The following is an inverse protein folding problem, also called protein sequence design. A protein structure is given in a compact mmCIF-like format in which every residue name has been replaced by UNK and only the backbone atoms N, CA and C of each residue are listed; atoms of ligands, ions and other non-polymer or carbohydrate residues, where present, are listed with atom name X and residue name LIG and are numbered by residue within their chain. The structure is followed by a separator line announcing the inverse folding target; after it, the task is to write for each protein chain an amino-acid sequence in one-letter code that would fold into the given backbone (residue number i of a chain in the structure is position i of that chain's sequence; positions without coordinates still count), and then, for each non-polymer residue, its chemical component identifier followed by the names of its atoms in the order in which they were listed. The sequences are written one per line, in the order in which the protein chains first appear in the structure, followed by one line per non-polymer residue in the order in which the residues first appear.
data_IF_098846572216
#
_entry.id   IF_098846572216
#
_cell.length_a   1.000
_cell.length_b   1.000
_cell.length_c   1.000
_cell.angle_alpha   90.00
_cell.angle_beta   90.00
_cell.angle_gamma   90.00
#
_symmetry.space_group_name_H-M   'P 1'
#
loop_
_entity.id
_entity.type
_entity.pdbx_description
1 polymer ?
#
# COMPACT_ATOMS: atom_id res chain seq x y z
N UNK A 1 25.01 23.11 -15.92
CA UNK A 1 23.40 22.84 -16.05
C UNK A 1 23.14 22.58 -14.57
N UNK A 2 21.65 23.40 -14.61
CA UNK A 2 20.87 23.43 -13.05
C UNK A 2 20.37 22.03 -12.63
N UNK A 3 20.16 21.63 -11.06
CA UNK A 3 20.05 20.69 -10.54
C UNK A 3 19.24 21.13 -9.62
N UNK A 4 18.11 20.33 -9.45
CA UNK A 4 17.26 20.46 -8.31
C UNK A 4 16.97 19.32 -7.84
N UNK A 5 16.76 19.04 -6.65
CA UNK A 5 16.87 17.97 -6.04
C UNK A 5 15.60 18.10 -4.73
N UNK A 6 14.44 17.14 -4.27
CA UNK A 6 13.69 17.18 -3.76
C UNK A 6 13.82 15.84 -2.99
N UNK A 7 13.05 15.81 -1.29
CA UNK A 7 13.04 15.11 -0.51
C UNK A 7 12.44 14.54 0.63
N UNK A 8 12.39 13.77 1.58
CA UNK A 8 12.20 14.04 3.19
C UNK A 8 13.19 13.27 3.83
N UNK A 9 13.78 14.11 4.44
CA UNK A 9 14.94 13.00 5.37
C UNK A 9 14.31 12.07 6.17
N UNK A 10 12.95 12.55 6.92
CA UNK A 10 12.62 11.61 7.53
C UNK A 10 11.98 10.78 7.10
N UNK A 11 11.08 10.75 5.79
CA UNK A 11 10.84 9.29 5.18
C UNK A 11 12.10 8.30 4.51
N UNK A 12 13.08 8.10 4.79
CA UNK A 12 14.11 7.68 4.66
C UNK A 12 14.01 5.77 5.58
N UNK A 13 13.06 5.50 4.88
CA UNK A 13 12.27 3.88 5.23
C UNK A 13 13.42 2.65 4.42
N UNK A 14 14.10 3.05 3.47
CA UNK A 14 14.54 2.12 2.64
C UNK A 14 15.86 2.16 3.14
N UNK A 15 16.15 2.35 4.25
CA UNK A 15 17.78 2.46 5.01
C UNK A 15 18.46 0.81 4.40
N UNK A 16 17.69 -0.21 4.90
CA UNK A 16 18.42 -1.33 5.03
C UNK A 16 18.52 -1.99 3.51
N UNK A 17 17.97 -0.97 2.65
CA UNK A 17 18.39 -1.51 0.73
C UNK A 17 19.61 -0.05 0.44
N UNK A 18 20.78 0.45 1.70
CA UNK A 18 21.61 1.35 1.14
C UNK A 18 21.15 2.36 0.98
N UNK A 19 19.25 3.11 0.95
CA UNK A 19 19.28 4.95 1.32
C UNK A 19 19.73 5.26 2.89
N UNK A 20 20.18 6.14 2.20
CA UNK A 20 20.36 7.41 3.32
C UNK A 20 20.03 8.87 2.91
N UNK A 21 19.45 9.16 4.31
CA UNK A 21 19.40 10.68 4.19
C UNK A 21 20.70 11.63 3.96
N UNK A 22 22.32 11.30 4.39
CA UNK A 22 23.26 11.87 4.40
C UNK A 22 22.87 12.78 3.10
N UNK A 23 22.83 12.42 1.90
CA UNK A 23 22.51 12.94 0.67
C UNK A 23 22.04 14.00 0.60
N UNK A 24 20.92 14.56 1.25
CA UNK A 24 20.01 15.13 1.66
C UNK A 24 20.31 16.49 2.35
N UNK A 25 20.94 15.93 3.31
CA UNK A 25 21.61 16.86 4.65
C UNK A 25 22.71 17.43 4.25
N UNK A 26 23.58 16.56 3.37
CA UNK A 26 24.91 17.49 2.95
C UNK A 26 24.73 17.64 1.68
N UNK A 27 23.52 18.11 0.90
CA UNK A 27 23.35 18.72 -0.51
C UNK A 27 24.09 19.94 -0.53
N UNK A 28 23.76 21.15 0.39
CA UNK A 28 24.86 22.22 0.38
C UNK A 28 26.36 22.09 0.43
N UNK A 29 26.87 21.29 1.02
CA UNK A 29 28.16 20.89 1.69
C UNK A 29 29.11 20.22 0.38
N UNK A 30 28.20 19.85 -0.66
CA UNK A 30 28.40 19.30 -1.31
C UNK A 30 28.59 19.60 -2.68
N UNK A 31 27.71 20.99 -3.14
CA UNK A 31 27.46 21.71 -4.42
C UNK A 31 27.41 23.43 -3.15
N UNK A 32 28.13 23.72 -3.22
CA UNK A 32 28.46 25.15 -2.66
C UNK A 32 27.39 26.06 -3.53
N UNK A 33 26.77 26.91 -2.84
CA UNK A 33 26.10 27.98 -3.60
C UNK A 33 24.11 27.30 -3.76
N UNK A 34 24.22 26.00 -3.55
CA UNK A 34 22.94 25.48 -3.42
C UNK A 34 21.80 26.59 -2.51
N UNK A 35 20.58 26.84 -2.89
CA UNK A 35 19.70 27.24 -1.84
C UNK A 35 19.27 26.02 -1.27
N UNK A 36 18.82 26.02 0.12
CA UNK A 36 17.57 25.46 0.23
C UNK A 36 16.37 25.61 1.02
N UNK A 37 15.40 24.94 0.55
CA UNK A 37 14.30 25.60 0.95
C UNK A 37 13.45 25.15 1.43
N UNK A 38 12.98 24.19 2.64
CA UNK A 38 11.95 23.71 3.70
C UNK A 38 10.72 24.05 3.38
N UNK A 39 9.89 22.49 3.09
CA UNK A 39 8.50 22.66 3.17
C UNK A 39 7.60 22.04 4.32
N UNK A 40 7.45 23.43 5.15
CA UNK A 40 7.16 23.36 6.62
C UNK A 40 5.62 23.15 6.35
N UNK A 41 4.80 23.42 5.64
CA UNK A 41 3.27 23.51 5.36
C UNK A 41 2.88 22.07 4.95
N UNK A 42 1.48 21.44 6.26
CA UNK A 42 1.43 20.25 5.56
C UNK A 42 -0.25 20.39 5.45
N UNK A 43 -0.76 20.23 3.93
CA UNK A 43 -1.91 20.64 3.31
C UNK A 43 -3.04 18.89 3.58
N UNK A 44 -2.05 17.99 3.80
CA UNK A 44 -2.82 16.86 4.20
C UNK A 44 -3.25 16.16 5.27
N UNK A 45 -2.89 16.65 6.23
CA UNK A 45 -3.43 15.93 7.45
C UNK A 45 -4.18 16.88 8.77
N UNK A 46 -4.30 16.34 9.20
CA UNK A 46 -5.47 16.95 9.97
C UNK A 46 -4.23 17.12 11.56
N UNK A 47 -4.75 18.52 12.24
CA UNK A 47 -3.70 19.21 13.05
C UNK A 47 -3.38 18.59 14.16
N UNK A 48 -4.41 17.28 14.77
CA UNK A 48 -3.89 16.29 15.72
C UNK A 48 -2.86 14.93 15.16
N UNK A 49 -2.94 14.64 13.69
CA UNK A 49 -1.95 14.03 13.26
C UNK A 49 -0.51 14.86 12.62
N UNK A 50 -0.68 16.01 12.56
CA UNK A 50 0.57 16.33 12.49
C UNK A 50 1.36 16.99 13.58
N UNK A 51 0.60 16.87 14.50
CA UNK A 51 1.08 17.40 15.89
C UNK A 51 1.80 15.60 16.42
N UNK A 52 0.86 14.86 15.70
CA UNK A 52 1.31 13.20 16.36
C UNK A 52 2.70 13.03 15.86
N UNK A 53 2.48 13.37 14.47
CA UNK A 53 3.78 13.09 13.78
C UNK A 53 5.57 13.98 13.96
N UNK A 54 4.71 15.18 14.33
CA UNK A 54 6.30 16.01 15.08
C UNK A 54 6.81 15.32 16.38
N UNK A 55 5.70 15.26 17.31
CA UNK A 55 6.46 14.57 18.22
C UNK A 55 7.18 13.01 18.15
N UNK A 56 6.76 12.23 17.11
CA UNK A 56 7.47 11.01 17.14
C UNK A 56 8.90 11.07 16.26
N UNK A 57 9.07 12.63 15.49
CA UNK A 57 10.16 12.65 15.27
C UNK A 57 10.64 13.57 16.01
N UNK A 58 10.60 14.22 16.74
CA UNK A 58 11.52 15.32 17.36
C UNK A 58 12.74 15.54 17.88
N UNK A 59 13.11 14.16 18.13
CA UNK A 59 14.57 13.81 18.22
C UNK A 59 15.34 13.82 17.03
N UNK A 60 14.86 13.65 16.03
CA UNK A 60 15.48 13.49 14.62
C UNK A 60 15.08 14.48 13.26
N UNK A 61 14.37 15.59 14.15
CA UNK A 61 13.77 16.48 12.76
C UNK A 61 14.78 17.08 12.28
N UNK A 62 14.54 16.63 11.10
CA UNK A 62 15.72 17.58 10.05
C UNK A 62 14.57 18.33 8.98
N UNK A 63 14.92 19.41 9.33
CA UNK A 63 13.68 19.90 8.10
C UNK A 63 12.33 20.67 8.85
N UNK A 64 12.69 21.06 10.32
CA UNK A 64 11.93 22.08 11.14
C UNK A 64 10.58 21.01 11.74
N UNK A 65 9.84 21.87 12.62
CA UNK A 65 8.40 21.21 12.80
C UNK A 65 7.46 21.30 11.57
N UNK A 66 6.28 20.29 11.34
CA UNK A 66 5.70 20.91 10.07
C UNK A 66 4.62 21.47 10.83
N UNK A 67 3.90 22.64 10.11
CA UNK A 67 2.77 23.18 10.33
C UNK A 67 1.63 22.75 9.66
N UNK A 68 -0.11 22.42 10.31
CA UNK A 68 -0.89 21.90 9.94
C UNK A 68 -1.78 23.26 8.93
N UNK A 69 -2.37 23.16 7.80
CA UNK A 69 -3.37 24.02 6.90
C UNK A 69 -4.20 23.31 7.02
N UNK A 70 -4.22 21.90 7.43
CA UNK A 70 -5.73 21.35 7.32
C UNK A 70 -6.71 21.60 8.62
N UNK A 71 -7.94 21.26 8.81
CA UNK A 71 -8.86 21.20 9.63
C UNK A 71 -8.49 20.45 11.22
N UNK A 72 -9.01 20.82 12.66
CA UNK A 72 -9.32 20.17 13.65
C UNK A 72 -9.87 18.49 13.12
N UNK A 73 -9.33 18.02 14.01
CA UNK A 73 -9.55 16.36 13.34
C UNK A 73 -9.46 15.04 14.44
N UNK A 74 -9.82 14.16 14.69
CA UNK A 74 -9.75 13.27 15.51
C UNK A 74 -8.05 12.76 16.08
N UNK A 75 -7.79 12.60 17.34
CA UNK A 75 -6.29 12.20 18.04
C UNK A 75 -6.47 11.26 17.83
N UNK A 76 -4.73 11.27 16.86
CA UNK A 76 -4.56 9.58 16.79
C UNK A 76 -4.73 8.34 17.88
N UNK A 77 -4.71 7.23 18.04
CA UNK A 77 -4.90 6.42 18.89
C UNK A 77 -3.78 5.62 18.80
N UNK A 78 -3.43 5.18 19.93
CA UNK A 78 -2.38 4.23 20.22
C UNK A 78 -2.99 2.85 21.20
N UNK A 79 -2.73 1.76 20.78
CA UNK A 79 -3.24 0.69 21.40
C UNK A 79 -2.45 -0.36 21.26
N UNK A 80 -2.18 -1.72 22.26
CA UNK A 80 -1.40 -2.60 22.45
C UNK A 80 -2.38 -3.73 22.72
N UNK A 81 -2.15 -5.37 22.27
CA UNK A 81 -3.15 -6.20 22.66
C UNK A 81 -1.95 -7.22 23.11
N UNK A 82 -2.56 -8.47 23.71
CA UNK A 82 -1.91 -9.20 23.62
C UNK A 82 -1.78 -10.41 22.81
N UNK A 83 -2.02 -10.73 21.60
CA UNK A 83 -1.57 -11.52 20.68
C UNK A 83 -2.06 -10.52 19.21
N UNK A 84 -1.46 -10.52 18.01
CA UNK A 84 -1.58 -10.47 16.79
C UNK A 84 -2.86 -10.50 16.09
N UNK A 85 -3.10 -11.59 16.62
CA UNK A 85 -4.52 -12.13 16.54
C UNK A 85 -6.32 -11.01 17.11
N UNK A 86 -5.36 -10.66 18.34
CA UNK A 86 -6.55 -9.68 18.83
C UNK A 86 -6.32 -8.58 18.64
N UNK A 87 -4.98 -8.18 18.06
CA UNK A 87 -4.44 -6.75 17.15
C UNK A 87 -5.47 -6.82 15.97
N UNK A 88 -5.42 -8.18 15.00
CA UNK A 88 -6.04 -8.09 13.64
C UNK A 88 -7.38 -7.99 13.73
N UNK A 89 -8.40 -8.61 15.11
CA UNK A 89 -9.47 -8.35 15.49
C UNK A 89 -10.00 -7.03 15.14
N UNK A 90 -9.18 -6.55 16.44
CA UNK A 90 -9.55 -5.13 16.53
C UNK A 90 -9.89 -4.49 15.53
N UNK A 91 -8.75 -3.64 14.49
CA UNK A 91 -8.57 -3.91 13.56
C UNK A 91 -9.55 -4.04 12.27
N UNK A 92 -10.27 -4.92 12.47
CA UNK A 92 -11.62 -5.26 11.33
C UNK A 92 -12.46 -4.54 11.75
N UNK A 93 -12.62 -4.51 13.55
CA UNK A 93 -13.79 -4.45 14.32
C UNK A 93 -13.80 -3.02 14.13
N UNK A 94 -13.18 -2.00 14.06
CA UNK A 94 -13.00 -0.30 13.90
C UNK A 94 -12.99 -0.24 12.16
N UNK A 95 -12.63 -0.88 11.39
CA UNK A 95 -13.14 -0.74 10.23
C UNK A 95 -14.41 -1.13 9.89
N UNK A 96 -15.17 -2.09 10.30
CA UNK A 96 -16.14 -2.38 10.28
C UNK A 96 -17.38 -0.72 11.30
N UNK A 97 -16.80 -0.60 11.81
CA UNK A 97 -17.36 0.71 12.65
C UNK A 97 -17.16 1.69 11.98
N UNK A 98 -16.37 1.96 11.09
CA UNK A 98 -15.94 3.64 9.99
C UNK A 98 -16.87 3.12 8.86
N UNK A 99 -16.83 2.11 8.46
CA UNK A 99 -17.65 1.61 7.31
C UNK A 99 -19.25 1.79 7.27
N UNK A 100 -19.80 1.52 9.01
CA UNK A 100 -20.96 1.74 9.61
C UNK A 100 -21.57 3.33 9.85
N UNK A 101 -20.21 4.00 10.36
CA UNK A 101 -20.81 5.48 9.98
C UNK A 101 -20.06 6.06 8.70
N UNK A 102 -20.00 5.89 7.24
CA UNK A 102 -20.50 5.81 5.99
C UNK A 102 -19.18 6.42 5.80
N UNK A 103 -17.66 6.04 6.12
CA UNK A 103 -16.79 6.19 5.68
C UNK A 103 -16.56 4.96 4.67
N UNK A 104 -16.42 5.84 3.33
CA UNK A 104 -16.00 4.63 2.28
C UNK A 104 -14.86 3.74 2.18
N UNK A 105 -14.92 2.80 1.94
CA UNK A 105 -14.30 1.31 1.74
C UNK A 105 -12.25 1.89 1.16
N UNK A 106 -12.67 2.83 0.05
CA UNK A 106 -11.39 3.43 -0.74
C UNK A 106 -11.21 4.44 -0.14
N UNK A 107 -11.22 4.54 1.20
CA UNK A 107 -10.91 5.59 2.24
C UNK A 107 -10.25 5.11 3.37
N UNK A 108 -9.95 4.17 3.38
CA UNK A 108 -9.55 3.10 4.60
C UNK A 108 -7.98 2.06 3.97
N UNK A 109 -6.85 2.62 4.41
CA UNK A 109 -6.14 2.03 4.63
C UNK A 109 -5.55 1.42 5.79
N UNK A 110 -4.77 -0.32 5.71
CA UNK A 110 -4.35 -0.81 6.78
C UNK A 110 -3.00 -0.81 6.53
N UNK A 111 -1.78 -0.10 6.93
CA UNK A 111 -0.47 -0.80 7.21
C UNK A 111 0.20 -1.27 8.02
N UNK A 112 1.00 -2.02 7.71
CA UNK A 112 1.71 -3.13 8.22
C UNK A 112 3.08 -3.31 7.65
N UNK A 113 4.10 -4.03 8.75
CA UNK A 113 5.72 -3.73 8.58
C UNK A 113 6.25 -4.79 7.50
N UNK A 114 5.96 -6.12 7.97
CA UNK A 114 5.72 -7.46 7.19
C UNK A 114 4.86 -7.91 6.61
N UNK A 115 4.98 -8.58 5.36
CA UNK A 115 4.00 -8.89 4.71
C UNK A 115 3.17 -10.18 5.75
N UNK A 116 3.86 -11.10 6.15
CA UNK A 116 3.57 -11.79 6.94
C UNK A 116 2.12 -11.41 7.99
N UNK A 117 2.11 -10.34 8.41
CA UNK A 117 1.09 -9.79 9.00
C UNK A 117 -0.31 -9.33 8.14
N UNK A 118 -0.29 -9.56 6.87
CA UNK A 118 -1.61 -9.58 6.10
C UNK A 118 -2.47 -10.93 6.00
N UNK A 119 -2.25 -11.89 6.89
CA UNK A 119 -2.20 -13.17 6.98
C UNK A 119 -3.34 -12.61 7.94
N UNK A 120 -3.37 -12.78 9.03
CA UNK A 120 -4.09 -12.52 9.95
C UNK A 120 -5.44 -11.04 9.82
N UNK A 121 -4.84 -10.16 9.12
CA UNK A 121 -5.62 -9.04 9.11
C UNK A 121 -6.65 -9.96 8.16
N UNK A 122 -6.51 -10.26 7.12
CA UNK A 122 -7.32 -10.70 5.41
C UNK A 122 -8.73 -11.55 6.63
N UNK A 123 -7.48 -12.55 7.37
CA UNK A 123 -8.73 -13.79 7.88
C UNK A 123 -9.81 -13.06 8.55
N UNK A 124 -9.35 -12.01 9.36
CA UNK A 124 -10.54 -11.15 10.26
C UNK A 124 -11.24 -10.06 9.43
N UNK A 125 -10.34 -9.71 8.30
CA UNK A 125 -11.53 -8.76 7.49
C UNK A 125 -12.68 -10.10 6.59
N UNK A 126 -12.35 -11.01 6.50
CA UNK A 126 -13.04 -12.08 5.79
C UNK A 126 -13.94 -12.74 6.89
N UNK A 127 -13.71 -12.68 8.03
CA UNK A 127 -14.30 -12.99 8.86
C UNK A 127 -15.87 -11.82 9.29
N UNK A 128 -15.78 -10.92 8.64
CA UNK A 128 -16.58 -10.06 9.13
C UNK A 128 -17.32 -9.75 7.64
N UNK A 129 -17.20 -10.24 6.60
CA UNK A 129 -17.44 -10.01 4.88
C UNK A 129 -16.98 -8.60 4.47
N UNK A 130 -16.04 -8.36 5.16
CA UNK A 130 -15.35 -6.86 4.21
C UNK A 130 -14.42 -7.13 3.06
N UNK A 131 -14.85 -6.56 2.14
CA UNK A 131 -13.61 -6.53 0.73
C UNK A 131 -12.32 -5.89 1.16
N UNK A 132 -11.58 -6.18 0.84
CA UNK A 132 -10.28 -5.35 1.22
C UNK A 132 -9.21 -5.92 -0.53
N UNK A 133 -8.91 -4.91 -0.94
CA UNK A 133 -7.65 -4.88 -2.00
C UNK A 133 -5.87 -4.99 -0.81
N UNK A 134 -5.31 -6.13 -1.49
CA UNK A 134 -3.89 -6.11 -0.86
C UNK A 134 -3.00 -5.36 -1.63
N UNK A 135 -2.31 -4.31 -1.25
CA UNK A 135 -1.47 -3.33 -1.95
C UNK A 135 0.46 -3.86 -1.41
N UNK A 136 1.23 -4.12 -2.36
CA UNK A 136 2.62 -4.66 -2.66
C UNK A 136 2.37 -6.08 -1.97
N UNK A 137 1.68 -7.01 -2.06
CA UNK A 137 1.93 -8.16 -1.97
C UNK A 137 2.54 -8.81 -3.12
N UNK A 138 2.72 -10.26 -3.42
CA UNK A 138 3.97 -10.72 -3.89
C UNK A 138 3.66 -9.92 -6.08
N UNK A 139 5.12 -9.31 -6.02
CA UNK A 139 4.97 -8.49 -7.38
C UNK A 139 3.99 -9.59 -8.63
N UNK A 140 3.37 -8.75 -9.31
CA UNK A 140 2.11 -9.32 -10.36
C UNK A 140 2.48 -10.34 -10.92
N UNK A 141 3.67 -10.65 -11.64
CA UNK A 141 4.12 -12.02 -11.57
C UNK A 141 5.23 -12.87 -11.34
N UNK A 142 4.75 -12.41 -9.79
CA UNK A 142 5.26 -13.71 -8.87
C UNK A 142 3.94 -14.64 -8.23
N UNK A 143 2.63 -13.68 -8.19
CA UNK A 143 1.64 -14.31 -7.64
C UNK A 143 1.28 -15.85 -8.71
N UNK A 144 0.74 -16.65 -7.88
CA UNK A 144 0.81 -18.27 -8.64
C UNK A 144 -0.09 -18.34 -10.10
N UNK A 145 -1.79 -17.34 -9.49
CA UNK A 145 -2.30 -17.41 -10.54
C UNK A 145 -1.65 -16.54 -12.16
N UNK A 146 -1.00 -15.86 -11.98
CA UNK A 146 -0.44 -14.85 -12.67
C UNK A 146 0.91 -16.24 -13.76
N UNK A 147 1.56 -16.57 -13.08
CA UNK A 147 2.63 -17.47 -13.26
C UNK A 147 1.82 -18.63 -13.74
N UNK A 148 0.64 -19.06 -13.14
CA UNK A 148 0.30 -20.27 -14.23
C UNK A 148 -0.64 -19.65 -15.59
N UNK A 149 -1.14 -18.56 -15.67
CA UNK A 149 -1.12 -17.75 -17.14
C UNK A 149 -0.14 -17.90 -17.78
N UNK A 150 0.90 -17.55 -17.48
CA UNK A 150 1.89 -17.22 -18.34
C UNK A 150 2.49 -18.43 -18.87
N UNK A 151 2.34 -19.46 -18.39
CA UNK A 151 3.06 -20.66 -18.08
C UNK A 151 2.04 -21.64 -19.20
N UNK A 152 0.08 -21.21 -19.63
CA UNK A 152 -0.34 -21.67 -20.44
C UNK A 152 -0.20 -20.73 -21.84
N UNK A 153 0.05 -19.14 -21.61
CA UNK A 153 -0.09 -18.89 -23.04
C UNK A 153 1.35 -19.32 -23.56
N UNK A 154 2.32 -19.51 -22.58
CA UNK A 154 3.88 -19.72 -23.45
C UNK A 154 3.43 -21.13 -24.19
N UNK A 155 2.52 -22.33 -23.22
CA UNK A 155 2.59 -23.44 -23.97
C UNK A 155 1.77 -23.12 -25.09
N UNK A 156 0.66 -22.34 -25.07
CA UNK A 156 -0.18 -21.96 -26.33
C UNK A 156 0.63 -21.86 -27.49
N UNK A 157 1.85 -21.18 -27.04
CA UNK A 157 2.78 -20.38 -28.27
C UNK A 157 3.46 -21.52 -28.97
N UNK A 158 3.35 -22.47 -28.16
CA UNK A 158 4.80 -23.42 -29.13
C UNK A 158 4.03 -24.56 -29.13
N UNK A 159 2.73 -24.67 -28.83
CA UNK A 159 1.50 -25.74 -29.90
C UNK A 159 0.11 -25.09 -29.82
N UNK A 160 0.35 -24.06 -30.92
CA UNK A 160 -0.76 -23.17 -31.02
C UNK A 160 -2.25 -24.12 -31.42
N UNK A 161 -3.35 -24.05 -30.88
CA UNK A 161 -4.68 -24.64 -31.20
C UNK A 161 -5.11 -24.33 -32.25
N UNK A 162 -4.79 -23.31 -32.68
CA UNK A 162 -5.22 -23.08 -34.11
C UNK A 162 -6.38 -21.71 -34.23
N UNK A 163 -6.52 -21.07 -32.72
CA UNK A 163 -7.17 -20.32 -32.54
C UNK A 163 -6.87 -18.89 -32.45
N UNK A 164 -7.88 -17.77 -33.10
CA UNK A 164 -6.77 -16.26 -32.81
C UNK A 164 -6.22 -15.87 -31.22
N UNK A 165 -5.53 -15.46 -31.19
CA UNK A 165 -4.91 -14.75 -30.77
C UNK A 165 -5.13 -14.93 -28.82
N UNK A 166 -6.26 -13.40 -29.69
CA UNK A 166 -7.40 -13.01 -28.24
C UNK A 166 -8.41 -13.85 -27.77
N UNK A 167 -8.55 -15.21 -28.69
CA UNK A 167 -9.42 -16.28 -28.44
C UNK A 167 -8.86 -17.00 -27.67
N UNK A 168 -7.64 -17.78 -27.41
CA UNK A 168 -6.50 -18.89 -27.15
C UNK A 168 -6.34 -17.80 -25.46
N UNK A 169 -5.99 -16.67 -25.72
CA UNK A 169 -5.58 -15.74 -23.88
C UNK A 169 -7.19 -16.13 -23.26
N UNK A 170 -8.15 -15.41 -23.48
CA UNK A 170 -9.79 -15.52 -23.70
C UNK A 170 -9.77 -16.25 -22.33
N UNK A 171 -9.88 -17.84 -23.12
CA UNK A 171 -10.11 -19.11 -22.98
C UNK A 171 -9.07 -19.02 -22.15
N UNK A 172 -7.75 -19.66 -22.15
CA UNK A 172 -6.89 -19.54 -20.81
C UNK A 172 -7.13 -18.79 -19.70
N UNK A 173 -7.24 -17.70 -19.50
CA UNK A 173 -7.92 -16.52 -18.56
C UNK A 173 -9.28 -16.99 -17.80
N UNK A 174 -10.40 -17.61 -18.60
CA UNK A 174 -11.58 -18.45 -18.29
C UNK A 174 -11.44 -19.54 -17.52
N UNK A 175 -10.19 -20.41 -18.07
CA UNK A 175 -10.12 -21.93 -16.89
C UNK A 175 -9.57 -21.48 -16.04
N UNK A 176 -8.60 -20.34 -15.56
CA UNK A 176 -7.70 -20.06 -14.51
C UNK A 176 -9.07 -19.62 -13.60
N UNK A 177 -10.23 -19.39 -13.94
CA UNK A 177 -11.41 -18.86 -12.80
C UNK A 177 -11.67 -17.27 -13.42
N UNK A 178 -11.68 -16.74 -14.60
CA UNK A 178 -11.60 -15.38 -14.35
C UNK A 178 -12.78 -15.53 -15.35
N UNK A 179 -13.52 -14.54 -14.93
CA UNK A 179 -15.21 -13.81 -15.45
C UNK A 179 -15.30 -12.23 -16.24
N UNK A 180 -16.13 -12.21 -17.10
CA UNK A 180 -16.17 -11.20 -17.34
C UNK A 180 -16.69 -9.50 -16.73
N UNK A 181 -17.49 -10.36 -15.62
CA UNK A 181 -18.12 -9.21 -14.56
C UNK A 181 -17.44 -9.80 -13.55
N UNK A 182 -16.94 -8.55 -12.49
CA UNK A 182 -16.64 -8.87 -10.90
C UNK A 182 -17.62 -10.00 -10.55
N UNK A 183 -16.84 -11.32 -9.50
CA UNK A 183 -17.84 -12.17 -8.39
C UNK A 183 -18.12 -11.32 -7.70
N UNK A 184 -19.25 -11.54 -7.63
CA UNK A 184 -19.97 -11.20 -6.54
C UNK A 184 -19.22 -11.84 -4.91
N UNK A 185 -18.54 -12.61 -5.30
CA UNK A 185 -17.78 -13.29 -3.96
C UNK A 185 -16.66 -12.85 -3.60
N UNK A 186 -16.43 -12.62 -2.27
CA UNK A 186 -15.02 -11.60 -1.79
C UNK A 186 -14.04 -12.46 -1.04
N UNK A 187 -13.37 -12.17 -0.66
CA UNK A 187 -11.73 -12.78 -0.38
C UNK A 187 -11.11 -13.09 -1.44
N UNK A 188 -10.38 -14.09 -1.63
CA UNK A 188 -9.05 -15.11 -2.53
C UNK A 188 -10.03 -14.93 -3.83
N UNK A 189 -11.30 -15.20 -3.88
CA UNK A 189 -12.11 -15.47 -5.51
C UNK A 189 -11.69 -13.66 -6.36
N UNK A 190 -12.42 -12.94 -5.20
CA UNK A 190 -12.51 -11.61 -5.69
C UNK A 190 -10.55 -10.77 -5.95
N UNK A 191 -9.90 -11.36 -5.36
CA UNK A 191 -8.33 -11.15 -5.22
C UNK A 191 -7.63 -11.51 -6.60
N UNK A 192 -8.49 -13.05 -6.86
CA UNK A 192 -7.73 -13.64 -8.09
C UNK A 192 -8.36 -13.23 -9.02
N UNK A 193 -9.41 -13.04 -9.46
CA UNK A 193 -10.14 -12.10 -10.61
C UNK A 193 -9.43 -10.44 -10.84
N UNK A 194 -9.46 -9.98 -9.78
CA UNK A 194 -8.57 -8.41 -10.02
C UNK A 194 -7.07 -8.71 -10.18
N UNK A 195 -6.12 -9.52 -10.30
CA UNK A 195 -4.83 -10.54 -10.74
C UNK A 195 -5.10 -10.36 -12.10
N UNK A 196 -6.15 -11.17 -12.38
CA UNK A 196 -6.23 -11.48 -13.63
C UNK A 196 -7.18 -10.55 -14.79
N UNK A 197 -7.36 -9.69 -14.46
CA UNK A 197 -7.95 -8.80 -14.68
C UNK A 197 -7.55 -7.92 -14.74
N UNK A 198 -5.97 -7.19 -14.42
CA UNK A 198 -5.25 -6.36 -14.09
C UNK A 198 -4.05 -6.24 -15.65
#
# INVERSE_FOLDING_TARGET
AELCVVGDPNQTIYSFTGASSEFLRNFADRFPGASVVDLTTNYRSTKQIVAFANRLTSDALLGGELEAAGPTGTTPQVASFESAQAEAKAVALAIAEAIQTGVPRSDIAVLYRINNQSELLERALDALDISYQLRGGERFFARPEIKSAVQLIRAESLSPSGKPLHQAVSDIVRSLGWQANKPTEVGVVASKWEALNA
#
